data_IF_414417169814
#
_entry.id   IF_414417169814
#
_cell.length_a   1.000
_cell.length_b   1.000
_cell.length_c   1.000
_cell.angle_alpha   90.00
_cell.angle_beta   90.00
_cell.angle_gamma   90.00
#
_symmetry.space_group_name_H-M   'P 1'
#
loop_
_entity.id
_entity.type
_entity.pdbx_description
1 polymer ?
#
# COMPACT_ATOMS: atom_id res chain seq x y z
N UNK A 1 18.72 2.09 -22.11
CA UNK A 1 17.99 1.52 -20.62
C UNK A 1 19.37 1.55 -20.06
N UNK A 2 19.66 2.17 -18.98
CA UNK A 2 20.96 2.12 -18.14
C UNK A 2 20.52 1.30 -17.24
N UNK A 3 21.75 0.06 -17.80
CA UNK A 3 21.70 -1.12 -16.64
C UNK A 3 21.92 -0.04 -14.92
N UNK A 4 21.24 -0.40 -14.01
CA UNK A 4 21.61 -0.21 -12.71
C UNK A 4 22.18 -1.24 -12.05
N UNK A 5 23.64 -0.89 -11.88
CA UNK A 5 24.27 -1.81 -11.35
C UNK A 5 23.32 -1.64 -9.59
N UNK A 6 23.54 -2.73 -9.14
CA UNK A 6 22.98 -3.58 -7.82
C UNK A 6 24.05 -3.75 -6.85
N UNK A 7 24.05 -2.47 -5.80
CA UNK A 7 25.04 -2.79 -4.48
C UNK A 7 24.95 -3.78 -3.69
N UNK A 8 25.62 -4.30 -3.11
CA UNK A 8 25.28 -5.16 -2.14
C UNK A 8 26.20 -4.83 -0.90
N UNK A 9 25.50 -5.23 0.40
CA UNK A 9 26.11 -4.97 1.42
C UNK A 9 26.07 -6.55 1.98
N UNK A 10 26.83 -6.59 3.54
CA UNK A 10 26.96 -7.87 4.34
C UNK A 10 25.92 -7.52 4.84
N UNK A 11 24.78 -9.01 5.11
CA UNK A 11 24.05 -8.69 6.25
C UNK A 11 24.48 -9.01 7.29
N UNK A 12 24.07 -8.14 8.55
CA UNK A 12 24.53 -8.22 9.85
C UNK A 12 23.97 -9.30 10.67
N UNK A 13 23.12 -10.05 10.35
CA UNK A 13 22.99 -11.28 11.44
C UNK A 13 22.82 -12.15 10.47
N UNK A 14 23.15 -12.68 9.44
CA UNK A 14 23.76 -14.07 8.55
C UNK A 14 25.05 -14.40 7.57
N UNK A 15 25.73 -12.39 7.63
CA UNK A 15 26.48 -12.32 6.65
C UNK A 15 26.24 -12.94 5.34
N UNK A 16 24.84 -12.49 4.71
CA UNK A 16 24.75 -12.99 3.12
C UNK A 16 25.16 -11.82 3.00
N UNK A 17 24.73 -12.15 1.00
CA UNK A 17 24.82 -10.58 0.68
C UNK A 17 23.14 -10.07 0.21
N UNK A 18 23.16 -8.63 0.74
CA UNK A 18 22.01 -8.51 0.36
C UNK A 18 22.13 -7.44 -0.39
N UNK A 19 21.42 -7.34 -1.77
CA UNK A 19 21.36 -6.64 -3.01
C UNK A 19 20.37 -5.58 -2.85
N UNK A 20 20.58 -4.41 -3.22
CA UNK A 20 19.75 -2.84 -3.17
C UNK A 20 19.97 -2.17 -4.18
N UNK A 21 18.86 -1.63 -4.45
CA UNK A 21 19.27 -0.32 -5.36
C UNK A 21 19.47 1.22 -5.03
N UNK A 22 19.77 2.40 -6.04
CA UNK A 22 20.13 3.45 -5.62
C UNK A 22 18.94 4.00 -5.13
N UNK A 23 18.45 4.81 -4.16
CA UNK A 23 17.56 5.41 -3.50
C UNK A 23 16.53 4.12 -2.40
N UNK A 24 17.28 2.87 -2.15
CA UNK A 24 16.54 2.16 -1.20
C UNK A 24 17.61 2.56 -0.04
N UNK A 25 16.12 2.65 1.13
CA UNK A 25 16.78 3.09 2.56
C UNK A 25 16.72 1.73 3.24
N UNK A 26 15.72 0.75 3.33
CA UNK A 26 15.85 -0.34 4.44
C UNK A 26 15.58 -1.55 3.11
N UNK A 27 16.66 -2.44 3.12
CA UNK A 27 17.07 -3.74 2.45
C UNK A 27 16.05 -5.13 3.28
N UNK A 28 15.30 -5.80 2.74
CA UNK A 28 15.77 -6.97 3.12
C UNK A 28 16.77 -7.94 2.54
N UNK A 29 17.07 -8.98 4.00
CA UNK A 29 17.96 -10.33 3.63
C UNK A 29 16.92 -11.13 2.96
N UNK A 30 17.10 -11.45 1.60
CA UNK A 30 16.84 -12.71 1.09
C UNK A 30 16.71 -14.10 2.06
N UNK A 31 18.12 -14.29 2.89
CA UNK A 31 18.25 -15.42 3.28
C UNK A 31 17.51 -15.70 4.82
N UNK A 32 17.38 -14.87 5.63
CA UNK A 32 17.61 -14.64 6.92
C UNK A 32 16.46 -13.84 7.18
N UNK A 33 15.95 -12.97 6.44
CA UNK A 33 14.62 -11.58 6.37
C UNK A 33 14.94 -10.38 7.19
N UNK A 34 16.26 -10.43 7.99
CA UNK A 34 16.18 -9.60 8.68
C UNK A 34 16.57 -8.53 8.00
N UNK A 35 16.03 -7.38 8.25
CA UNK A 35 15.69 -5.64 7.63
C UNK A 35 17.16 -4.84 7.94
N UNK A 36 17.66 -4.04 7.13
CA UNK A 36 19.23 -3.22 7.16
C UNK A 36 19.14 -2.56 6.97
N UNK A 37 19.16 -1.01 7.83
CA UNK A 37 19.36 0.85 6.92
C UNK A 37 20.54 0.23 6.28
N UNK A 38 20.32 0.85 4.92
CA UNK A 38 21.44 0.72 3.99
C UNK A 38 22.64 1.89 4.30
N UNK A 39 22.38 3.37 5.22
CA UNK A 39 23.44 3.86 5.38
C UNK A 39 23.99 3.80 6.24
N UNK A 40 23.80 2.71 7.57
CA UNK A 40 23.92 2.66 8.48
C UNK A 40 24.86 1.62 8.72
N UNK A 41 23.86 0.54 8.25
CA UNK A 41 24.59 -1.25 8.28
C UNK A 41 23.75 -1.63 9.26
N UNK A 42 23.14 -0.58 10.07
CA UNK A 42 22.47 -1.52 11.34
C UNK A 42 21.34 -1.89 11.20
N UNK A 43 21.24 -3.35 11.58
CA UNK A 43 19.99 -4.14 11.99
C UNK A 43 19.10 -3.35 12.53
N UNK A 44 17.74 -3.78 12.11
CA UNK A 44 16.48 -2.85 13.39
C UNK A 44 15.47 -4.53 13.30
N UNK A 45 15.32 -4.48 14.43
CA UNK A 45 13.99 -5.03 15.37
C UNK A 45 13.30 -4.57 15.28
N UNK A 46 12.07 -4.66 14.09
CA UNK A 46 10.86 -4.58 13.93
C UNK A 46 10.13 -5.79 13.48
N UNK A 47 8.61 -5.44 13.82
CA UNK A 47 8.25 -6.72 13.21
C UNK A 47 8.19 -6.54 11.79
N UNK A 48 8.51 -7.82 11.12
CA UNK A 48 8.97 -8.03 9.69
C UNK A 48 7.53 -9.06 9.26
N UNK A 49 6.93 -9.01 8.08
CA UNK A 49 5.70 -9.35 8.02
C UNK A 49 5.04 -9.46 6.62
N UNK A 50 4.42 -10.40 6.27
CA UNK A 50 4.04 -10.79 4.68
C UNK A 50 3.11 -11.11 4.30
N UNK A 51 2.25 -10.52 3.67
CA UNK A 51 0.92 -11.23 3.26
C UNK A 51 1.03 -11.85 1.93
N UNK A 52 0.54 -13.73 2.42
CA UNK A 52 0.97 -14.54 1.00
C UNK A 52 -0.21 -14.52 0.15
N UNK A 53 0.54 -14.51 -1.26
CA UNK A 53 -0.13 -14.67 -2.30
C UNK A 53 -0.34 -15.77 -2.40
N UNK A 54 -1.91 -15.91 -2.77
CA UNK A 54 -2.54 -17.25 -3.30
C UNK A 54 -2.99 -17.59 -4.69
N UNK A 55 -2.37 -16.83 -5.45
CA UNK A 55 -2.34 -17.12 -6.98
C UNK A 55 -1.16 -17.52 -8.04
N UNK A 56 -1.20 -18.16 -8.72
CA UNK A 56 -0.35 -18.57 -9.49
C UNK A 56 -0.54 -17.86 -10.95
N UNK A 57 0.49 -17.88 -12.41
CA UNK A 57 0.28 -17.45 -13.39
C UNK A 57 -0.87 -17.77 -14.07
N UNK A 58 -1.25 -18.86 -13.88
CA UNK A 58 -2.78 -19.43 -14.48
C UNK A 58 -4.02 -18.73 -13.44
N UNK A 59 -3.96 -19.27 -12.42
CA UNK A 59 -5.43 -19.35 -11.67
C UNK A 59 -5.63 -17.21 -11.57
N UNK A 60 -4.72 -16.58 -11.28
CA UNK A 60 -5.27 -14.81 -11.52
C UNK A 60 -5.56 -14.52 -12.87
N UNK A 61 -5.47 -15.62 -13.59
CA UNK A 61 -6.54 -15.03 -15.25
C UNK A 61 -8.17 -15.36 -15.13
N UNK A 62 -8.35 -15.99 -13.80
CA UNK A 62 -9.87 -16.01 -13.56
C UNK A 62 -10.02 -14.68 -13.00
N UNK A 63 -9.82 -14.00 -11.54
CA UNK A 63 -9.59 -12.76 -11.54
C UNK A 63 -9.63 -11.76 -12.52
N UNK A 64 -8.64 -11.24 -13.44
CA UNK A 64 -8.81 -10.84 -14.58
C UNK A 64 -9.78 -10.76 -15.06
N UNK A 65 -10.81 -12.24 -15.84
CA UNK A 65 -11.40 -12.15 -16.76
C UNK A 65 -12.86 -11.77 -15.92
N UNK A 66 -13.04 -12.24 -14.35
CA UNK A 66 -13.99 -11.48 -13.64
C UNK A 66 -14.36 -9.96 -13.46
N UNK A 67 -13.00 -9.50 -13.41
CA UNK A 67 -12.85 -7.92 -13.41
C UNK A 67 -13.34 -6.92 -14.93
N UNK A 68 -12.63 -7.78 -16.11
CA UNK A 68 -13.05 -7.46 -17.18
C UNK A 68 -14.49 -7.47 -17.37
N UNK A 69 -15.24 -8.65 -16.96
CA UNK A 69 -16.83 -9.02 -17.46
C UNK A 69 -17.64 -8.31 -16.36
N UNK A 70 -17.18 -7.93 -15.21
CA UNK A 70 -18.18 -6.69 -14.07
C UNK A 70 -18.01 -5.67 -14.44
N UNK A 71 -19.44 -4.89 -14.05
CA UNK A 71 -19.30 -3.27 -14.19
C UNK A 71 -20.24 -2.98 -15.51
N UNK A 72 -21.11 -1.96 -15.43
CA UNK A 72 -21.59 -1.65 -16.80
C UNK A 72 -21.33 -0.06 -17.59
N UNK A 73 -20.08 0.19 -17.08
CA UNK A 73 -18.91 0.83 -17.78
C UNK A 73 -17.79 0.58 -18.87
N UNK A 74 -17.82 -0.88 -18.73
CA UNK A 74 -16.94 -1.74 -19.56
C UNK A 74 -17.47 -1.82 -20.68
N UNK A 75 -16.48 -2.11 -21.75
CA UNK A 75 -16.79 -2.67 -23.04
C UNK A 75 -17.61 -4.22 -23.04
N UNK A 76 -19.01 -4.61 -23.71
CA UNK A 76 -19.61 -5.99 -23.39
C UNK A 76 -18.29 -7.28 -23.77
N UNK A 77 -17.39 -7.08 -24.60
CA UNK A 77 -16.92 -7.31 -25.47
C UNK A 77 -15.42 -7.69 -24.87
N UNK A 78 -15.44 -6.54 -23.45
CA UNK A 78 -13.88 -6.46 -22.83
C UNK A 78 -12.97 -8.38 -22.90
N UNK A 79 -13.62 -9.17 -22.16
CA UNK A 79 -13.29 -9.91 -21.73
C UNK A 79 -12.95 -10.73 -22.76
N UNK A 80 -13.77 -11.06 -23.83
CA UNK A 80 -13.33 -12.01 -25.40
C UNK A 80 -12.66 -10.95 -25.81
N UNK A 81 -12.23 -10.24 -25.94
CA UNK A 81 -11.24 -9.53 -26.80
C UNK A 81 -9.68 -8.77 -26.48
N UNK A 82 -10.04 -9.04 -25.43
CA UNK A 82 -8.92 -8.77 -24.55
C UNK A 82 -7.88 -9.82 -24.36
N UNK A 83 -6.70 -8.54 -24.95
CA UNK A 83 -5.02 -10.04 -24.54
C UNK A 83 -4.17 -9.78 -23.61
N UNK A 84 -4.01 -10.69 -22.26
CA UNK A 84 -2.93 -10.15 -21.36
C UNK A 84 -1.91 -10.47 -21.74
N UNK A 85 -0.95 -9.38 -21.83
CA UNK A 85 0.13 -9.29 -22.01
C UNK A 85 1.66 -9.16 -21.29
N UNK A 86 1.17 -8.63 -20.11
CA UNK A 86 1.99 -8.34 -19.08
C UNK A 86 1.21 -9.37 -17.76
N UNK A 87 2.09 -10.12 -16.91
CA UNK A 87 1.51 -10.56 -15.39
C UNK A 87 2.50 -10.86 -14.37
N UNK A 88 3.06 -9.19 -13.44
CA UNK A 88 4.48 -8.91 -12.80
C UNK A 88 3.55 -9.15 -11.24
N UNK A 89 3.90 -9.97 -10.80
CA UNK A 89 4.02 -10.52 -9.05
C UNK A 89 5.07 -9.99 -8.86
N UNK A 90 4.66 -8.28 -7.76
CA UNK A 90 5.54 -7.55 -7.05
C UNK A 90 5.09 -7.58 -5.46
N UNK A 91 5.89 -8.35 -4.97
CA UNK A 91 5.60 -7.46 -3.15
C UNK A 91 6.35 -6.14 -2.71
N UNK A 92 4.93 -5.76 -3.00
CA UNK A 92 5.35 -4.09 -2.18
C UNK A 92 5.29 -4.09 -1.04
N UNK A 93 6.56 -2.77 -0.61
CA UNK A 93 6.74 -2.93 1.13
C UNK A 93 5.58 -1.63 1.60
N UNK A 94 5.20 -1.93 2.48
CA UNK A 94 4.15 -0.52 3.89
C UNK A 94 5.07 -0.68 5.18
N UNK A 95 4.61 0.37 5.81
CA UNK A 95 4.91 0.65 7.18
C UNK A 95 3.24 0.93 7.35
N UNK A 96 2.81 -0.29 8.34
CA UNK A 96 1.61 -0.65 9.08
C UNK A 96 1.73 0.06 10.58
N UNK A 97 1.25 1.26 10.42
CA UNK A 97 1.08 2.02 12.02
C UNK A 97 -0.42 1.81 12.83
N UNK A 98 -0.11 1.07 13.87
CA UNK A 98 -1.23 0.76 14.60
C UNK A 98 -1.60 1.76 15.44
N UNK A 99 -2.43 2.70 15.81
CA UNK A 99 -2.59 3.71 16.79
C UNK A 99 -4.18 3.52 17.36
N UNK A 100 -4.04 4.35 18.24
CA UNK A 100 -5.74 5.18 18.50
C UNK A 100 -5.39 6.71 18.33
N UNK A 101 -6.22 7.05 17.95
CA UNK A 101 -6.07 8.30 17.93
C UNK A 101 -7.73 9.61 18.57
N UNK A 102 -7.63 10.14 19.15
CA UNK A 102 -8.41 11.67 19.73
C UNK A 102 -7.70 12.62 19.18
N UNK A 103 -9.04 13.24 18.52
CA UNK A 103 -9.17 14.67 18.36
C UNK A 103 -10.48 15.76 19.17
N UNK A 104 -10.01 16.17 20.18
CA UNK A 104 -10.83 17.39 20.59
C UNK A 104 -10.91 18.70 19.75
N UNK A 105 -12.04 18.98 19.21
CA UNK A 105 -12.36 20.05 18.74
C UNK A 105 -13.19 21.05 19.36
N UNK A 106 -13.24 22.62 18.52
CA UNK A 106 -14.10 23.60 18.74
C UNK A 106 -14.24 23.84 17.09
N UNK A 107 -16.04 24.18 16.91
CA UNK A 107 -15.75 24.67 15.70
C UNK A 107 -17.07 25.32 15.36
N UNK A 108 -17.71 25.88 14.74
CA UNK A 108 -19.17 26.69 13.92
C UNK A 108 -19.65 25.85 13.12
N UNK A 109 -20.96 25.64 13.44
CA UNK A 109 -22.13 25.03 12.79
C UNK A 109 -22.99 26.27 11.97
N UNK A 110 -23.05 26.39 10.67
CA UNK A 110 -23.50 27.07 10.01
C UNK A 110 -24.80 26.58 9.51
N UNK A 111 -25.44 25.77 9.42
CA UNK A 111 -26.24 25.11 8.67
C UNK A 111 -27.70 25.83 9.20
N UNK A 112 -27.52 25.75 10.18
CA UNK A 112 -28.86 26.35 10.68
C UNK A 112 -28.73 27.84 11.46
N UNK A 113 -29.65 28.42 10.89
CA UNK A 113 -29.72 30.08 11.70
C UNK A 113 -29.98 30.25 13.49
N UNK A 114 -29.87 30.77 14.26
CA UNK A 114 -28.42 31.40 14.31
C UNK A 114 -27.21 30.53 13.99
N UNK A 115 -25.74 30.53 13.87
CA UNK A 115 -24.77 29.68 12.93
C UNK A 115 -24.53 29.47 15.08
N UNK A 116 -24.15 27.98 15.04
CA UNK A 116 -23.87 27.93 17.12
C UNK A 116 -22.53 27.22 16.81
N UNK A 117 -22.17 27.60 18.01
CA UNK A 117 -20.71 26.68 18.62
C UNK A 117 -20.75 25.57 19.28
N UNK A 118 -19.87 24.70 18.69
CA UNK A 118 -20.06 23.08 18.61
C UNK A 118 -18.43 22.36 19.18
N UNK A 119 -18.55 21.80 20.07
CA UNK A 119 -17.55 21.08 20.42
C UNK A 119 -17.87 19.69 20.85
N UNK A 120 -16.68 19.16 20.56
CA UNK A 120 -16.95 17.76 20.50
C UNK A 120 -15.25 16.58 20.98
N UNK A 121 -15.50 15.68 20.66
CA UNK A 121 -14.74 14.69 20.51
C UNK A 121 -14.22 13.15 19.40
N UNK A 122 -13.14 13.39 18.75
CA UNK A 122 -13.42 11.99 17.77
C UNK A 122 -12.32 10.99 18.60
N UNK A 123 -13.07 9.58 18.45
CA UNK A 123 -11.88 8.79 18.57
C UNK A 123 -11.97 7.90 18.04
N UNK A 124 -10.98 7.17 17.10
CA UNK A 124 -10.81 6.44 16.60
C UNK A 124 -9.47 4.99 16.71
N UNK A 125 -9.75 4.02 16.51
CA UNK A 125 -8.49 3.11 16.11
C UNK A 125 -8.34 2.74 14.76
N UNK A 126 -6.85 2.73 14.40
CA UNK A 126 -6.33 2.91 12.76
C UNK A 126 -5.06 1.52 13.03
N UNK A 127 -5.06 1.27 11.30
CA UNK A 127 -4.38 0.42 11.20
C UNK A 127 -3.61 1.09 9.72
N UNK A 128 -3.00 1.95 10.52
CA UNK A 128 -2.58 3.31 9.21
C UNK A 128 -1.78 2.36 8.13
N UNK A 129 -1.68 2.77 6.96
CA UNK A 129 -1.15 2.08 5.92
C UNK A 129 -0.25 2.98 4.83
N UNK A 130 1.15 3.03 5.39
CA UNK A 130 2.33 3.83 4.43
C UNK A 130 2.66 3.00 2.93
N UNK A 131 2.58 3.24 2.05
CA UNK A 131 3.38 2.61 1.19
C UNK A 131 4.63 3.42 1.17
N UNK A 132 5.59 2.17 1.21
CA UNK A 132 6.72 2.39 1.61
C UNK A 132 8.14 2.46 0.72
N UNK A 133 7.44 2.55 -0.78
CA UNK A 133 8.23 3.05 -2.08
C UNK A 133 7.49 3.85 -3.02
N UNK A 134 7.82 4.36 -3.92
CA UNK A 134 6.69 5.15 -4.83
C UNK A 134 6.63 3.62 -5.70
N UNK A 135 5.15 3.60 -6.10
CA UNK A 135 4.82 2.71 -7.48
C UNK A 135 3.99 3.50 -8.07
N UNK A 136 4.54 3.60 -9.35
CA UNK A 136 3.77 4.09 -10.54
C UNK A 136 2.22 3.59 -10.61
N UNK A 137 0.89 4.10 -10.70
CA UNK A 137 -0.07 3.86 -11.06
C UNK A 137 -0.96 3.40 -9.37
N UNK A 138 -0.03 2.72 -8.30
CA UNK A 138 -0.59 2.19 -7.00
C UNK A 138 -1.31 2.82 -6.28
N UNK A 139 -2.79 2.36 -6.56
CA UNK A 139 -4.07 3.36 -5.36
C UNK A 139 -3.52 2.99 -4.19
N UNK A 140 -2.42 3.50 -3.52
CA UNK A 140 -2.05 3.76 -1.94
C UNK A 140 -3.26 4.11 -0.88
N UNK A 141 -3.88 4.91 -1.59
CA UNK A 141 -4.73 6.10 -0.69
C UNK A 141 -6.30 5.01 -0.45
N UNK A 142 -6.55 4.06 -1.51
CA UNK A 142 -7.82 3.03 -1.54
C UNK A 142 -7.41 2.34 -0.66
N UNK A 143 -6.24 1.43 -0.47
CA UNK A 143 -5.72 0.17 -0.39
C UNK A 143 -5.75 -0.16 0.96
N UNK A 144 -6.40 -1.62 1.16
CA UNK A 144 -6.94 -2.33 2.39
C UNK A 144 -6.13 -3.50 2.77
N UNK A 145 -4.82 -3.33 3.41
CA UNK A 145 -4.28 -4.40 3.48
C UNK A 145 -5.15 -5.93 4.12
N UNK A 146 -4.97 -6.70 3.48
CA UNK A 146 -5.80 -8.05 4.43
C UNK A 146 -5.15 -8.14 5.70
N UNK A 147 -4.80 -7.68 6.94
CA UNK A 147 -3.76 -7.84 7.80
C UNK A 147 -4.16 -9.39 8.60
N UNK A 148 -5.11 -9.71 8.77
CA UNK A 148 -5.52 -10.76 9.39
C UNK A 148 -4.74 -12.09 9.01
N UNK A 149 -4.54 -11.96 7.39
CA UNK A 149 -3.84 -13.00 6.95
C UNK A 149 -2.01 -12.98 6.95
N UNK A 150 -1.88 -11.87 7.60
CA UNK A 150 -0.32 -12.09 8.21
C UNK A 150 0.59 -12.70 8.89
N UNK A 151 1.74 -13.19 8.20
CA UNK A 151 2.60 -14.16 8.69
C UNK A 151 3.62 -13.74 9.05
N UNK A 152 4.46 -13.83 9.83
CA UNK A 152 6.02 -13.98 9.81
C UNK A 152 7.22 -13.75 8.39
N UNK A 153 8.17 -12.64 8.51
CA UNK A 153 8.39 -12.55 7.10
C UNK A 153 9.20 -13.86 7.09
N UNK A 154 9.28 -14.91 5.62
CA UNK A 154 10.68 -16.09 5.33
C UNK A 154 9.82 -16.13 3.61
N UNK A 155 11.01 -15.51 3.50
CA UNK A 155 11.60 -15.91 1.67
C UNK A 155 10.99 -16.43 0.99
N UNK A 156 11.23 -17.95 1.94
CA UNK A 156 11.15 -19.05 1.08
C UNK A 156 9.67 -19.42 0.68
N UNK A 157 8.53 -18.03 1.17
CA UNK A 157 6.63 -18.58 1.19
C UNK A 157 7.00 -17.33 -0.03
N UNK A 158 7.72 -16.60 -1.12
CA UNK A 158 7.97 -15.67 -1.97
C UNK A 158 7.89 -16.90 -3.25
N UNK A 159 7.05 -16.52 -3.77
CA UNK A 159 6.90 -16.79 -5.33
C UNK A 159 8.64 -16.84 -6.13
N UNK A 160 9.42 -18.03 -6.60
CA UNK A 160 10.57 -17.31 -7.59
C UNK A 160 10.43 -16.62 -8.90
N UNK A 161 9.14 -16.40 -9.56
CA UNK A 161 9.12 -15.33 -10.37
C UNK A 161 8.37 -13.86 -9.91
N UNK A 162 8.17 -13.84 -8.32
CA UNK A 162 7.80 -12.17 -7.88
C UNK A 162 9.20 -11.81 -7.40
N UNK A 163 8.52 -10.54 -7.60
CA UNK A 163 9.84 -9.02 -7.55
C UNK A 163 9.40 -8.90 -6.47
N UNK A 164 10.64 -8.86 -5.20
CA UNK A 164 10.86 -8.60 -4.02
C UNK A 164 11.15 -7.06 -3.76
N UNK A 165 10.16 -5.99 -3.30
CA UNK A 165 10.75 -4.39 -3.60
C UNK A 165 11.23 -4.13 -2.33
N UNK A 166 12.66 -3.27 -1.61
CA UNK A 166 12.70 -2.60 -1.02
C UNK A 166 12.17 -1.31 -0.57
N UNK A 167 12.00 -0.68 1.07
CA UNK A 167 11.75 0.36 0.98
C UNK A 167 12.47 1.51 0.84
N UNK A 168 12.51 2.98 0.42
CA UNK A 168 12.58 3.86 0.14
C UNK A 168 12.50 4.76 1.32
N UNK A 169 11.73 4.68 2.41
CA UNK A 169 11.74 5.44 3.53
C UNK A 169 11.97 4.94 4.85
N UNK A 170 12.67 5.14 5.68
CA UNK A 170 12.71 4.77 7.19
C UNK A 170 11.42 4.79 7.81
N UNK A 171 11.59 4.17 9.03
CA UNK A 171 10.58 4.10 10.17
C UNK A 171 9.85 5.46 10.82
N UNK A 172 10.87 5.98 10.70
CA UNK A 172 10.61 7.45 11.54
C UNK A 172 9.84 8.48 10.45
N UNK A 173 10.12 8.69 8.98
CA UNK A 173 9.70 9.23 7.89
C UNK A 173 8.56 8.69 7.84
N UNK A 174 8.39 7.44 7.93
CA UNK A 174 6.63 6.65 7.74
C UNK A 174 5.60 6.70 8.44
N UNK A 175 6.25 7.00 9.99
CA UNK A 175 5.21 7.33 10.73
C UNK A 175 5.05 8.90 10.97
N UNK A 176 5.92 9.90 10.13
CA UNK A 176 6.02 11.08 10.32
C UNK A 176 4.48 11.63 9.14
N UNK A 177 4.70 10.94 8.39
CA UNK A 177 3.79 10.36 6.97
C UNK A 177 2.39 10.15 7.60
N UNK A 178 2.52 8.92 8.53
CA UNK A 178 0.96 8.84 9.06
C UNK A 178 -0.12 9.46 9.77
N UNK A 179 1.37 10.69 10.81
CA UNK A 179 0.91 11.44 11.49
C UNK A 179 0.00 12.46 10.81
N UNK A 180 0.70 12.94 9.81
CA UNK A 180 -0.15 13.80 8.45
C UNK A 180 -1.19 13.22 8.21
N UNK A 181 -1.35 12.50 7.60
CA UNK A 181 -2.47 11.44 7.01
C UNK A 181 -3.22 11.33 7.83
N UNK A 182 -3.17 10.78 9.13
CA UNK A 182 -3.92 10.34 10.13
C UNK A 182 -5.10 11.92 10.24
N UNK A 183 -4.33 13.01 11.05
CA UNK A 183 -4.70 14.56 11.32
C UNK A 183 -5.31 15.06 9.91
N UNK A 184 -5.18 14.69 9.15
CA UNK A 184 -6.08 15.23 7.33
C UNK A 184 -7.54 14.56 7.60
N UNK A 185 -7.28 13.50 7.56
CA UNK A 185 -8.59 12.43 7.85
C UNK A 185 -8.95 12.41 9.30
N UNK A 186 -8.38 13.38 10.13
CA UNK A 186 -9.54 13.74 11.23
C UNK A 186 -10.46 14.81 11.23
N UNK A 187 -9.44 16.06 10.34
CA UNK A 187 -10.16 17.06 9.90
C UNK A 187 -11.35 17.34 9.16
N UNK A 188 -10.93 15.84 8.09
CA UNK A 188 -12.37 15.97 7.11
C UNK A 188 -13.50 15.32 7.97
N UNK A 189 -13.79 14.39 8.69
CA UNK A 189 -13.97 13.79 9.71
C UNK A 189 -15.14 14.55 10.41
N UNK A 190 -14.27 15.73 11.21
CA UNK A 190 -15.59 16.88 12.05
C UNK A 190 -15.93 18.20 10.61
N UNK A 191 -15.39 17.78 9.36
CA UNK A 191 -16.20 18.74 8.82
C UNK A 191 -17.64 18.02 8.37
N UNK A 192 -18.29 16.98 9.07
CA UNK A 192 -19.36 16.59 9.23
C UNK A 192 -20.42 16.96 10.38
N UNK A 193 -19.67 17.29 11.18
CA UNK A 193 -20.37 18.02 12.81
C UNK A 193 -20.10 19.05 12.63
N UNK A 194 -18.93 20.18 11.71
CA UNK A 194 -18.62 21.80 11.75
C UNK A 194 -18.41 21.87 10.61
N UNK A 195 -19.22 22.86 10.37
CA UNK A 195 -18.76 23.91 8.98
C UNK A 195 -17.24 24.77 8.91
N UNK A 196 -16.93 25.23 10.23
CA UNK A 196 -15.62 26.07 10.17
C UNK A 196 -15.09 25.69 11.47
N UNK A 197 -13.47 24.87 11.47
CA UNK A 197 -13.12 24.32 12.74
C UNK A 197 -12.59 25.66 13.03
N UNK A 198 -12.56 25.99 14.35
CA UNK A 198 -12.00 27.20 15.15
C UNK A 198 -10.31 27.02 15.65
N UNK A 199 -10.51 24.98 16.54
CA UNK A 199 -9.37 24.76 17.09
C UNK A 199 -9.33 23.38 16.59
N UNK A 200 -8.96 22.44 16.54
CA UNK A 200 -8.15 21.07 16.86
C UNK A 200 -7.18 20.48 17.49
N UNK A 201 -7.17 19.54 18.47
CA UNK A 201 -6.17 19.03 19.05
C UNK A 201 -5.83 17.39 18.58
N UNK A 202 -5.17 17.23 18.04
CA UNK A 202 -5.32 15.81 17.58
C UNK A 202 -3.99 15.30 18.78
N UNK A 203 -4.20 14.04 19.47
CA UNK A 203 -3.29 12.99 19.90
C UNK A 203 -3.15 11.65 19.43
N UNK A 204 -2.30 11.26 18.86
CA UNK A 204 -1.76 9.80 18.74
C UNK A 204 -0.84 9.18 19.59
N UNK A 205 -1.81 8.07 19.64
CA UNK A 205 -1.15 7.04 20.89
C UNK A 205 -0.99 5.73 19.78
N UNK A 206 1.10 5.58 19.53
CA UNK A 206 1.57 4.39 18.72
C UNK A 206 0.99 3.58 19.56
N UNK A 207 0.30 2.33 18.97
CA UNK A 207 0.53 0.95 19.70
C UNK A 207 1.57 0.05 18.88
N UNK A 208 1.66 -0.53 18.00
CA UNK A 208 2.33 -0.93 17.28
C UNK A 208 2.80 -0.44 15.90
N UNK A 209 4.00 -0.83 15.12
CA UNK A 209 4.55 -0.37 13.65
C UNK A 209 4.74 -1.62 13.29
N UNK A 210 4.53 -2.50 12.20
CA UNK A 210 4.76 -3.27 11.61
C UNK A 210 5.48 -2.70 9.77
N UNK A 211 6.93 -3.50 9.55
CA UNK A 211 7.11 -3.59 8.08
C UNK A 211 6.52 -4.60 7.61
N UNK A 212 5.69 -4.42 6.46
CA UNK A 212 4.92 -5.48 5.66
C UNK A 212 5.32 -5.38 4.22
N UNK A 213 5.53 -6.67 3.99
CA UNK A 213 5.27 -6.81 2.36
C UNK A 213 3.85 -7.60 1.43
N UNK A 214 2.87 -6.82 0.53
CA UNK A 214 1.86 -7.04 0.55
C UNK A 214 2.11 -7.65 -1.53
N UNK A 215 1.43 -8.94 -1.62
CA UNK A 215 1.48 -9.43 -3.09
C UNK A 215 0.63 -8.44 -3.63
N UNK A 216 1.48 -7.64 -5.09
CA UNK A 216 0.16 -7.06 -5.90
C UNK A 216 0.57 -7.40 -7.23
N UNK A 217 -0.13 -7.98 -8.40
CA UNK A 217 -0.48 -8.23 -9.45
C UNK A 217 -0.66 -6.86 -10.31
N UNK A 218 0.97 -6.77 -11.14
CA UNK A 218 0.45 -5.86 -12.16
C UNK A 218 0.32 -6.30 -13.49
N UNK A 219 -0.66 -6.18 -13.78
CA UNK A 219 -1.39 -6.68 -15.14
C UNK A 219 -1.08 -5.60 -16.34
N UNK A 220 -0.62 -5.98 -17.62
CA UNK A 220 -0.51 -4.81 -18.97
C UNK A 220 -1.71 -6.26 -19.68
N UNK A 221 -2.32 -5.49 -20.91
CA UNK A 221 -3.45 -5.76 -21.33
C UNK A 221 -3.90 -5.16 -22.45
N UNK A 222 -4.35 -5.59 -23.48
CA UNK A 222 -4.27 -5.17 -25.15
C UNK A 222 -5.61 -5.57 -24.92
N UNK A 223 -6.31 -4.23 -25.36
CA UNK A 223 -7.62 -4.33 -26.74
C UNK A 223 -7.91 -3.18 -27.44
N UNK A 224 -8.39 -3.89 -28.40
CA UNK A 224 -8.23 -2.70 -29.83
C UNK A 224 -7.14 -2.04 -29.78
N UNK A 225 -5.92 -2.99 -30.24
CA UNK A 225 -4.07 -2.35 -30.25
C UNK A 225 -3.97 -1.42 -29.23
N UNK A 226 -4.71 -1.22 -28.08
CA UNK A 226 -4.08 -0.13 -27.09
C UNK A 226 -3.98 -0.92 -25.80
N UNK A 227 -2.81 -0.52 -25.30
CA UNK A 227 -2.55 -1.16 -24.21
C UNK A 227 -3.25 -0.50 -22.83
N UNK A 228 -3.53 -1.36 -21.81
CA UNK A 228 -4.07 -0.68 -20.30
C UNK A 228 -3.78 -1.46 -19.31
N UNK A 229 -3.92 -1.00 -17.67
CA UNK A 229 -3.07 -1.60 -16.56
C UNK A 229 -4.22 -2.08 -15.79
N UNK A 230 -4.25 -3.41 -15.26
CA UNK A 230 -5.20 -3.57 -14.33
C UNK A 230 -4.25 -4.17 -13.21
N UNK A 231 -4.37 -3.60 -11.71
CA UNK A 231 -3.99 -3.49 -10.41
C UNK A 231 -4.68 -4.71 -10.02
N UNK A 232 -4.34 -6.00 -9.48
CA UNK A 232 -5.20 -7.48 -8.72
C UNK A 232 -4.34 -7.34 -7.03
N UNK A 233 -4.97 -7.17 -5.84
CA UNK A 233 -4.47 -7.73 -4.56
C UNK A 233 -4.18 -9.36 -4.55
N UNK A 234 -2.96 -9.72 -4.45
CA UNK A 234 -2.71 -11.15 -3.82
C UNK A 234 -3.20 -12.12 -3.42
N UNK A 235 -3.44 -11.52 -2.36
CA UNK A 235 -4.47 -12.64 -1.42
C UNK A 235 -5.92 -12.82 -1.71
N UNK A 236 -6.26 -12.06 -2.19
CA UNK A 236 -7.70 -12.07 -1.77
C UNK A 236 -8.43 -12.00 -3.58
N UNK A 237 -7.40 -11.54 -4.73
CA UNK A 237 -7.59 -11.50 -6.17
C UNK A 237 -8.40 -10.80 -5.96
N UNK A 238 -8.82 -9.04 -5.23
CA UNK A 238 -10.15 -8.22 -5.70
C UNK A 238 -9.07 -7.53 -6.90
N UNK A 239 -9.53 -6.67 -7.24
CA UNK A 239 -9.29 -5.87 -8.28
C UNK A 239 -8.49 -4.50 -7.79
N UNK A 240 -7.71 -3.63 -7.66
CA UNK A 240 -7.29 -2.61 -6.78
C UNK A 240 -7.86 -1.28 -7.73
N UNK A 241 -7.04 -1.27 -8.84
CA UNK A 241 -7.47 -0.33 -9.80
C UNK A 241 -7.25 -1.23 -11.53
N UNK A 242 -7.90 -0.43 -11.75
CA UNK A 242 -7.79 -1.02 -13.76
C UNK A 242 -8.60 0.34 -14.36
N UNK A 243 -7.83 0.06 -15.43
CA UNK A 243 -8.28 1.32 -16.68
C UNK A 243 -9.06 0.42 -17.97
N UNK A 244 -9.92 1.46 -17.66
CA UNK A 244 -11.37 0.94 -18.57
C UNK A 244 -11.56 1.84 -19.95
N UNK A 245 -10.75 0.86 -21.22
CA UNK A 245 -10.97 1.35 -22.38
C UNK A 245 -12.36 2.16 -22.72
N UNK A 246 -12.43 3.22 -23.37
CA UNK A 246 -13.46 4.11 -23.30
C UNK A 246 -14.07 3.62 -24.47
N UNK A 247 -15.45 3.61 -24.26
CA UNK A 247 -16.36 2.71 -25.42
C UNK A 247 -16.98 4.01 -25.90
N UNK A 248 -16.67 5.22 -26.23
CA UNK A 248 -16.92 6.32 -27.39
C UNK A 248 -16.97 6.23 -28.05
N UNK A 249 -17.78 5.74 -28.98
CA UNK A 249 -18.26 5.34 -30.51
C UNK A 249 -17.48 7.08 -31.63
#
# INVERSE_FOLDING_TARGET
MVDVVAQSIRCSHCGGPVEFKPGEIVATCKYCGSTTVIETGQAFTFEHSLILNKFDQTSIEQSIRDWMEGGFLKPGDLARKTKVVEKNLVYLPFWVVSAEVRSTYKGIFERIAPPMMKEGTISKEYNWIVLAREASGFPSREYQVPLEGKVPYDFRKIEGFAKLLNSEIDRDAALELARQQIETQHRFLLQQDVDRIIEIRTEINLKQMVYLHAPIWFIKYEYKGKLYQLIIEGATGNALKGDIPSTRF
#
